data_IF_746516724217
#
_entry.id   IF_746516724217
#
_cell.length_a   1.000
_cell.length_b   1.000
_cell.length_c   1.000
_cell.angle_alpha   90.00
_cell.angle_beta   90.00
_cell.angle_gamma   90.00
#
_symmetry.space_group_name_H-M   'P 1'
#
loop_
_entity.id
_entity.type
_entity.pdbx_description
1 polymer ?
#
# COMPACT_ATOMS: atom_id res chain seq x y z
N UNK A 1 -0.02 6.70 -22.23
CA UNK A 1 -0.64 7.72 -21.88
C UNK A 1 -0.41 8.05 -20.00
N UNK A 2 0.82 7.89 -19.73
CA UNK A 2 1.00 8.01 -18.25
C UNK A 2 1.98 9.27 -18.16
N UNK A 3 3.03 8.66 -19.29
CA UNK A 3 4.40 9.35 -19.45
C UNK A 3 3.98 10.82 -19.55
N UNK A 4 2.83 11.04 -20.52
CA UNK A 4 2.50 12.49 -20.91
C UNK A 4 2.40 13.58 -19.33
N UNK A 5 1.32 12.63 -18.68
CA UNK A 5 0.58 12.80 -17.12
C UNK A 5 2.14 13.42 -16.28
N UNK A 6 3.11 12.85 -16.14
CA UNK A 6 4.15 13.22 -15.58
C UNK A 6 5.30 14.31 -16.19
N UNK A 7 5.34 13.70 -17.11
CA UNK A 7 5.52 15.14 -17.34
C UNK A 7 5.20 16.38 -17.50
N UNK A 8 3.85 16.51 -17.35
CA UNK A 8 2.78 18.23 -17.01
C UNK A 8 3.31 18.00 -15.59
N UNK A 9 3.16 17.03 -14.95
CA UNK A 9 3.54 17.59 -13.32
C UNK A 9 5.07 18.25 -13.19
N UNK A 10 5.80 17.32 -13.98
CA UNK A 10 7.45 18.27 -13.81
C UNK A 10 7.38 19.23 -14.19
N UNK A 11 6.95 19.89 -15.13
CA UNK A 11 7.04 21.55 -16.41
C UNK A 11 5.90 22.36 -15.71
N UNK A 12 5.14 21.86 -14.54
CA UNK A 12 4.43 22.95 -14.03
C UNK A 12 5.20 23.78 -12.52
N UNK A 13 5.37 24.82 -12.94
CA UNK A 13 5.89 26.04 -12.15
C UNK A 13 5.42 26.76 -10.89
N UNK A 14 4.40 26.12 -10.42
CA UNK A 14 3.73 26.16 -9.47
C UNK A 14 3.92 25.16 -8.65
N UNK A 15 4.56 23.78 -8.71
CA UNK A 15 4.72 22.99 -8.30
C UNK A 15 5.72 22.76 -7.41
N UNK A 16 5.63 22.75 -5.79
CA UNK A 16 6.87 22.65 -4.27
C UNK A 16 8.08 22.17 -5.42
N UNK A 17 9.03 22.88 -4.91
CA UNK A 17 10.53 21.96 -5.32
C UNK A 17 10.50 20.87 -4.69
N UNK A 18 10.35 19.88 -3.79
CA UNK A 18 10.36 18.64 -3.28
C UNK A 18 9.77 17.92 -3.84
N UNK A 19 8.60 18.06 -4.70
CA UNK A 19 7.49 17.23 -5.31
C UNK A 19 8.09 17.14 -6.85
N UNK A 20 8.78 18.14 -7.33
CA UNK A 20 9.25 18.56 -8.53
C UNK A 20 10.44 17.28 -8.59
N UNK A 21 11.38 17.18 -7.59
CA UNK A 21 12.60 16.57 -7.04
C UNK A 21 11.98 15.00 -7.49
N UNK A 22 11.19 14.58 -6.40
CA UNK A 22 10.45 13.60 -6.11
C UNK A 22 10.21 12.76 -7.83
N UNK A 23 9.40 13.23 -8.52
CA UNK A 23 8.90 13.18 -9.69
C UNK A 23 9.80 12.72 -10.67
N UNK A 24 10.68 13.82 -10.77
CA UNK A 24 12.06 13.66 -11.74
C UNK A 24 12.91 12.44 -11.16
N UNK A 25 12.80 11.83 -10.01
CA UNK A 25 13.46 10.15 -9.53
C UNK A 25 12.57 9.46 -9.89
N UNK A 26 11.35 9.80 -9.78
CA UNK A 26 10.09 8.21 -10.28
C UNK A 26 10.31 8.32 -11.72
N UNK A 27 10.16 9.29 -12.72
CA UNK A 27 10.16 9.21 -13.92
C UNK A 27 12.04 8.84 -14.05
N UNK A 28 13.28 8.90 -13.53
CA UNK A 28 14.34 8.21 -13.96
C UNK A 28 14.38 6.54 -13.03
N UNK A 29 13.58 6.12 -12.45
CA UNK A 29 13.40 4.77 -11.86
C UNK A 29 14.52 4.98 -10.64
N UNK A 30 14.37 5.98 -10.32
CA UNK A 30 15.15 6.15 -8.98
C UNK A 30 14.40 6.03 -7.85
N UNK A 31 15.13 5.41 -6.72
CA UNK A 31 14.62 5.11 -4.88
C UNK A 31 14.09 6.46 -4.63
N UNK A 32 12.93 6.64 -4.46
CA UNK A 32 12.89 8.08 -3.05
C UNK A 32 13.70 7.85 -1.76
N UNK A 33 13.88 8.60 -0.98
CA UNK A 33 14.39 8.34 0.40
C UNK A 33 13.55 8.47 1.14
N UNK A 34 13.75 8.26 2.39
CA UNK A 34 13.23 8.25 3.56
C UNK A 34 12.53 9.51 4.06
N UNK A 35 13.07 10.54 3.78
CA UNK A 35 12.15 11.99 4.01
C UNK A 35 11.43 12.49 2.84
N UNK A 36 11.94 11.79 1.38
CA UNK A 36 11.22 12.28 0.32
C UNK A 36 9.34 11.51 0.66
N UNK A 37 9.62 10.26 1.16
CA UNK A 37 8.53 9.49 1.97
C UNK A 37 7.60 10.43 2.42
N UNK A 38 8.31 10.90 3.66
CA UNK A 38 7.28 11.31 4.76
C UNK A 38 6.83 12.57 4.21
N UNK A 39 7.50 13.28 3.79
CA UNK A 39 7.40 14.61 3.06
C UNK A 39 5.99 14.18 1.89
N UNK A 40 5.73 13.08 1.34
CA UNK A 40 4.66 12.84 0.56
C UNK A 40 3.57 12.31 0.96
N UNK A 41 3.55 11.93 2.04
CA UNK A 41 2.68 11.73 3.44
C UNK A 41 2.18 12.79 4.03
N UNK A 42 2.92 14.02 3.99
CA UNK A 42 2.10 14.93 5.11
C UNK A 42 1.91 16.23 3.61
N UNK A 43 2.09 16.20 2.57
CA UNK A 43 2.71 17.37 1.60
C UNK A 43 1.53 17.25 0.49
N UNK A 44 1.63 16.05 -0.22
CA UNK A 44 1.36 15.71 -1.65
C UNK A 44 -0.32 15.42 -1.84
N UNK A 45 -0.93 16.03 -2.85
CA UNK A 45 -2.14 15.65 -3.16
C UNK A 45 -2.51 14.30 -3.69
N UNK A 46 -4.03 13.95 -3.33
CA UNK A 46 -3.86 12.54 -3.98
C UNK A 46 -3.71 12.51 -5.61
N UNK A 47 -4.14 13.77 -6.56
CA UNK A 47 -3.68 13.55 -8.31
C UNK A 47 -2.60 13.47 -8.80
N UNK A 48 -1.48 13.84 -7.59
CA UNK A 48 0.10 14.01 -7.73
C UNK A 48 0.92 12.70 -7.49
N UNK A 49 0.22 12.07 -6.40
CA UNK A 49 0.36 10.75 -6.26
C UNK A 49 0.09 9.48 -7.36
N UNK A 50 -1.65 10.23 -7.48
CA UNK A 50 -1.72 9.33 -9.10
C UNK A 50 -0.98 8.51 -9.73
N UNK A 51 -1.01 10.30 -10.01
CA UNK A 51 0.32 10.32 -11.32
C UNK A 51 1.63 9.63 -11.56
N UNK A 52 2.42 9.70 -9.84
CA UNK A 52 3.74 9.08 -10.06
C UNK A 52 3.18 7.34 -9.76
N UNK A 53 2.34 7.13 -9.08
CA UNK A 53 2.12 5.68 -8.86
C UNK A 53 1.54 4.78 -9.54
N UNK A 54 0.50 5.01 -10.66
CA UNK A 54 0.24 4.79 -12.11
C UNK A 54 1.06 5.16 -12.95
N UNK A 55 1.94 5.94 -13.01
CA UNK A 55 3.19 5.42 -13.92
C UNK A 55 4.35 3.93 -13.77
N UNK A 56 4.38 4.28 -12.52
CA UNK A 56 5.10 2.64 -12.20
C UNK A 56 4.16 1.46 -12.24
N UNK A 57 3.10 1.43 -11.85
CA UNK A 57 2.18 0.44 -12.35
C UNK A 57 2.11 0.24 -13.46
N UNK A 58 1.82 1.37 -14.49
CA UNK A 58 1.86 0.59 -15.88
C UNK A 58 3.31 0.42 -16.34
N UNK A 59 4.21 1.22 -16.15
CA UNK A 59 5.80 0.40 -16.46
C UNK A 59 6.01 -1.32 -16.24
N UNK A 60 5.55 -0.93 -14.29
CA UNK A 60 5.71 -2.89 -14.19
C UNK A 60 4.88 -3.82 -14.77
N UNK A 61 3.72 -3.54 -14.88
CA UNK A 61 2.39 -4.31 -15.26
C UNK A 61 1.47 -3.85 -16.48
N UNK A 62 1.60 -2.57 -16.96
CA UNK A 62 0.99 -2.42 -18.20
C UNK A 62 -0.68 -2.31 -17.57
N UNK A 63 -1.77 -2.72 -18.28
CA UNK A 63 -3.49 -2.88 -17.42
C UNK A 63 -3.61 -4.31 -16.99
N UNK A 64 -2.50 -4.74 -16.83
CA UNK A 64 -2.92 -6.27 -15.80
C UNK A 64 -2.64 -5.97 -14.63
N UNK A 65 -3.98 -6.64 -14.30
CA UNK A 65 -4.55 -6.80 -12.57
C UNK A 65 -4.75 -8.04 -12.62
N UNK A 66 -3.64 -8.94 -11.64
CA UNK A 66 -3.78 -10.45 -11.10
C UNK A 66 -4.27 -10.57 -9.89
N UNK A 67 -5.14 -11.86 -10.25
CA UNK A 67 -5.90 -12.55 -9.63
C UNK A 67 -5.86 -14.20 -9.58
N UNK A 68 -6.21 -14.78 -8.21
CA UNK A 68 -5.88 -16.31 -7.96
C UNK A 68 -7.47 -16.74 -7.45
N UNK A 69 -7.03 -18.54 -7.52
CA UNK A 69 -8.11 -19.12 -6.75
C UNK A 69 -7.55 -19.45 -5.53
N UNK A 70 -8.13 -19.45 -4.46
CA UNK A 70 -7.98 -19.63 -3.02
C UNK A 70 -8.93 -19.92 -2.16
N UNK A 71 -8.35 -20.60 -1.45
CA UNK A 71 -9.53 -20.35 0.09
C UNK A 71 -8.49 -20.40 1.02
N UNK A 72 -9.38 -19.80 2.25
CA UNK A 72 -8.54 -19.84 3.82
C UNK A 72 -9.75 -20.74 4.57
N UNK A 73 -9.17 -21.59 5.51
CA UNK A 73 -9.55 -22.32 6.38
C UNK A 73 -8.74 -21.41 7.97
N UNK A 74 -9.26 -21.10 8.56
CA UNK A 74 -9.25 -20.35 9.96
C UNK A 74 -9.06 -21.89 11.09
N UNK A 75 -8.02 -22.57 11.87
CA UNK A 75 -8.46 -23.74 12.87
C UNK A 75 -8.56 -22.85 13.89
N UNK A 76 -8.57 -21.40 14.12
CA UNK A 76 -8.61 -20.98 15.29
C UNK A 76 -9.01 -19.71 15.34
N UNK A 77 -9.89 -18.86 16.27
CA UNK A 77 -9.73 -17.62 16.40
C UNK A 77 -9.26 -17.38 18.16
N UNK A 78 -8.96 -18.29 18.67
CA UNK A 78 -7.94 -18.02 19.85
C UNK A 78 -6.30 -17.50 19.39
N UNK A 79 -6.25 -16.33 20.20
CA UNK A 79 -4.65 -15.75 20.38
C UNK A 79 -4.07 -16.06 21.74
N UNK A 80 -2.84 -16.50 21.92
CA UNK A 80 -2.16 -16.13 22.70
C UNK A 80 -1.57 -14.33 23.52
N UNK A 81 -1.22 -13.96 22.02
CA UNK A 81 -1.07 -12.63 21.83
C UNK A 81 -2.37 -11.59 22.40
N UNK A 82 -1.51 -10.06 22.21
CA UNK A 82 -2.80 -9.38 22.63
C UNK A 82 -2.63 -7.84 21.60
N UNK A 83 -2.17 -8.14 20.46
CA UNK A 83 -2.69 -7.31 19.46
C UNK A 83 -3.67 -6.09 19.55
N UNK A 84 -2.94 -4.71 19.88
CA UNK A 84 -4.33 -3.93 20.08
C UNK A 84 -5.19 -3.34 19.49
N UNK A 85 -4.92 -3.89 17.61
CA UNK A 85 -5.64 -3.66 16.54
C UNK A 85 -6.28 -5.43 16.19
N UNK A 86 -6.16 -6.35 16.81
CA UNK A 86 -6.20 -7.43 16.50
C UNK A 86 -8.16 -7.96 17.09
N UNK A 87 -9.18 -8.27 16.51
CA UNK A 87 -10.30 -8.48 17.27
C UNK A 87 -9.81 -10.27 17.85
N UNK A 88 -8.99 -10.78 17.43
CA UNK A 88 -8.49 -12.33 18.56
C UNK A 88 -7.46 -11.99 19.92
N UNK A 89 -7.54 -10.82 20.26
CA UNK A 89 -6.94 -10.65 21.16
C UNK A 89 -7.71 -10.98 22.36
N UNK A 90 -6.62 -11.22 23.36
CA UNK A 90 -7.42 -12.13 24.55
C UNK A 90 -8.23 -10.51 25.44
N UNK A 91 -7.20 -9.94 25.35
CA UNK A 91 -7.30 -8.52 26.22
C UNK A 91 -9.65 -8.46 25.76
N UNK A 92 -10.10 -8.75 24.41
CA UNK A 92 -11.09 -8.58 23.97
C UNK A 92 -11.99 -9.50 23.95
N UNK A 93 -11.25 -10.86 24.26
CA UNK A 93 -11.89 -12.09 23.77
C UNK A 93 -11.58 -13.07 24.47
N UNK A 94 -12.86 -13.22 25.58
CA UNK A 94 -12.57 -14.10 26.46
C UNK A 94 -12.64 -15.98 25.62
N UNK A 95 -12.25 -16.79 26.14
CA UNK A 95 -11.82 -17.89 25.46
C UNK A 95 -12.73 -18.80 24.99
N UNK A 96 -14.09 -18.71 26.00
CA UNK A 96 -15.34 -19.38 25.54
C UNK A 96 -15.68 -18.71 24.54
N UNK A 97 -15.43 -17.89 23.55
CA UNK A 97 -16.43 -17.29 22.83
C UNK A 97 -15.69 -17.75 21.43
N UNK A 98 -14.46 -18.05 21.57
CA UNK A 98 -13.98 -18.51 20.25
C UNK A 98 -13.88 -20.27 20.19
N UNK A 99 -12.95 -20.90 18.60
CA UNK A 99 -13.45 -22.17 18.57
C UNK A 99 -11.63 -23.01 18.58
N UNK A 100 -11.13 -23.85 18.79
CA UNK A 100 -10.25 -24.55 18.06
C UNK A 100 -10.47 -25.95 17.49
N UNK A 101 -10.22 -25.85 15.74
CA UNK A 101 -10.58 -27.06 15.13
C UNK A 101 -9.55 -27.82 15.47
N UNK A 102 -10.14 -29.38 15.14
CA UNK A 102 -9.31 -31.00 15.32
C UNK A 102 -8.62 -30.95 13.89
N UNK A 103 -8.32 -31.97 13.72
CA UNK A 103 -7.85 -32.26 12.64
C UNK A 103 -8.78 -32.80 11.39
N UNK A 104 -9.56 -33.38 11.87
CA UNK A 104 -10.43 -34.32 11.20
C UNK A 104 -11.57 -32.73 10.89
N UNK A 105 -12.14 -32.16 11.76
CA UNK A 105 -12.47 -30.54 11.62
C UNK A 105 -11.82 -29.66 10.52
N UNK A 106 -10.49 -29.64 9.88
CA UNK A 106 -9.85 -29.65 9.50
C UNK A 106 -9.61 -30.12 8.11
#
# INVERSE_FOLDING_TARGET
MTVKALDILIQNPNLPTPLKVIAQKVQNHQRITFDDGVYLYENAELGYLGVLANFVREEKHGDKTYFNRNFHLEPTNLCVYDCKFCSYSRLIKQKEEGWALTMEEM
#
